data_IF_416753677236
#
_entry.id   IF_416753677236
#
_cell.length_a   1.000
_cell.length_b   1.000
_cell.length_c   1.000
_cell.angle_alpha   90.00
_cell.angle_beta   90.00
_cell.angle_gamma   90.00
#
_symmetry.space_group_name_H-M   'P 1'
#
loop_
_entity.id
_entity.type
_entity.pdbx_description
1 polymer ?
#
# COMPACT_ATOMS: atom_id res chain seq x y z
N UNK A 1 -14.62 30.60 25.84
CA UNK A 1 -13.47 29.69 25.42
C UNK A 1 -14.02 29.26 24.20
N UNK A 2 -12.80 29.90 23.45
CA UNK A 2 -12.84 29.09 22.02
C UNK A 2 -12.25 28.05 21.40
N UNK A 3 -13.31 27.42 20.88
CA UNK A 3 -12.81 25.77 20.76
C UNK A 3 -11.72 26.00 19.85
N UNK A 4 -10.63 25.24 19.54
CA UNK A 4 -9.65 25.08 18.64
C UNK A 4 -10.08 24.93 17.50
N UNK A 5 -10.14 26.11 16.08
CA UNK A 5 -10.24 25.63 15.25
C UNK A 5 -9.43 24.47 14.22
N UNK A 6 -10.03 23.26 14.47
CA UNK A 6 -9.27 21.97 13.69
C UNK A 6 -9.08 22.49 12.57
N UNK A 7 -9.37 23.46 11.73
CA UNK A 7 -8.74 23.86 10.37
C UNK A 7 -7.22 23.74 10.38
N UNK A 8 -6.78 24.48 11.32
CA UNK A 8 -5.26 24.19 11.20
C UNK A 8 -4.69 23.41 11.69
N UNK A 9 -4.93 22.57 12.43
CA UNK A 9 -4.25 21.26 12.63
C UNK A 9 -4.49 20.22 11.61
N UNK A 10 -5.50 20.53 11.04
CA UNK A 10 -5.54 19.67 9.48
C UNK A 10 -4.42 20.32 8.01
N UNK A 11 -4.30 21.53 8.17
CA UNK A 11 -2.98 21.72 7.69
C UNK A 11 -2.10 21.32 7.63
N UNK A 12 -1.65 21.80 8.61
CA UNK A 12 -0.18 21.26 9.12
C UNK A 12 0.18 19.37 9.55
N UNK A 13 -0.87 19.27 9.39
CA UNK A 13 -1.21 17.33 9.20
C UNK A 13 -0.67 17.04 7.49
N UNK A 14 -1.36 17.49 7.04
CA UNK A 14 -1.28 17.68 5.28
C UNK A 14 0.05 17.91 4.81
N UNK A 15 0.73 18.74 5.50
CA UNK A 15 2.28 18.89 5.45
C UNK A 15 2.99 18.18 5.93
N UNK A 16 2.83 17.67 7.18
CA UNK A 16 3.63 16.31 7.19
C UNK A 16 3.44 15.10 6.52
N UNK A 17 2.22 14.74 6.35
CA UNK A 17 2.24 13.65 5.32
C UNK A 17 2.60 13.51 4.33
N UNK A 18 2.70 14.99 3.32
CA UNK A 18 3.26 14.93 2.36
C UNK A 18 4.37 14.91 2.08
N UNK A 19 5.04 15.62 3.11
CA UNK A 19 6.80 15.17 3.23
C UNK A 19 7.41 14.28 3.65
N UNK A 20 6.50 13.53 4.30
CA UNK A 20 7.55 12.28 5.44
C UNK A 20 6.88 11.04 4.33
N UNK A 21 5.60 11.26 3.70
CA UNK A 21 5.11 9.79 2.56
C UNK A 21 5.61 10.61 1.68
N UNK A 22 6.30 11.34 1.08
CA UNK A 22 6.88 11.80 -0.33
C UNK A 22 8.33 10.76 -0.38
N UNK A 23 8.85 10.19 0.56
CA UNK A 23 10.22 9.89 0.31
C UNK A 23 9.73 8.42 -0.21
N UNK A 24 11.22 8.38 -0.98
CA UNK A 24 10.95 7.13 -1.93
C UNK A 24 11.17 5.51 -1.34
N UNK A 25 11.23 5.27 0.24
CA UNK A 25 11.76 3.66 0.33
C UNK A 25 10.76 3.70 1.50
N UNK A 26 9.95 2.56 2.38
CA UNK A 26 9.49 2.60 3.64
C UNK A 26 10.14 2.84 4.69
N UNK A 27 11.86 3.14 4.92
CA UNK A 27 12.49 2.81 5.61
C UNK A 27 12.98 4.33 5.32
N UNK A 28 12.79 5.24 4.31
CA UNK A 28 12.90 6.72 4.37
C UNK A 28 12.05 7.14 4.86
N UNK A 29 10.43 6.71 4.65
CA UNK A 29 9.09 6.97 5.40
C UNK A 29 9.06 7.44 6.87
N UNK A 30 9.28 5.94 7.05
CA UNK A 30 9.30 5.47 8.53
C UNK A 30 10.45 6.60 9.27
N UNK A 31 11.59 6.55 8.96
CA UNK A 31 12.99 8.11 9.73
C UNK A 31 12.76 9.40 9.24
N UNK A 32 11.95 9.47 8.27
CA UNK A 32 10.88 10.65 8.54
C UNK A 32 10.00 11.40 9.53
N UNK A 33 8.64 10.49 9.42
CA UNK A 33 8.28 10.45 10.64
C UNK A 33 8.47 10.72 12.02
N UNK A 34 9.79 9.58 12.61
CA UNK A 34 10.39 9.46 13.64
C UNK A 34 11.40 11.10 13.78
N UNK A 35 11.68 11.73 12.66
CA UNK A 35 12.27 13.22 13.71
C UNK A 35 11.07 14.15 13.68
N UNK A 36 9.54 13.79 12.89
CA UNK A 36 8.89 15.07 13.21
C UNK A 36 7.92 14.88 14.40
N UNK A 37 8.19 13.21 15.49
CA UNK A 37 7.36 12.89 16.43
C UNK A 37 8.42 13.90 17.58
N UNK A 38 9.52 14.62 17.43
CA UNK A 38 10.17 14.86 18.73
C UNK A 38 9.17 16.59 18.26
N UNK A 39 8.31 16.77 17.51
CA UNK A 39 8.08 18.03 17.37
C UNK A 39 6.69 18.35 17.86
N UNK A 40 5.46 17.06 18.10
CA UNK A 40 4.19 17.23 17.85
C UNK A 40 3.77 16.09 19.25
N UNK A 41 2.39 17.19 19.64
CA UNK A 41 2.13 16.91 20.97
C UNK A 41 0.95 15.96 20.82
N UNK A 42 0.20 15.84 19.96
CA UNK A 42 -1.35 14.99 19.87
C UNK A 42 -0.80 13.22 19.28
N UNK A 43 0.18 13.00 19.48
CA UNK A 43 0.49 11.56 19.40
C UNK A 43 0.18 10.85 18.10
N UNK A 44 -0.44 11.52 17.10
CA UNK A 44 -0.78 10.14 15.86
C UNK A 44 0.45 9.96 14.96
N UNK A 45 1.86 10.81 14.76
CA UNK A 45 2.73 10.50 14.32
C UNK A 45 3.38 9.07 14.87
N UNK A 46 3.20 8.92 16.13
CA UNK A 46 3.90 7.74 16.86
C UNK A 46 2.15 6.51 16.33
N UNK A 47 1.30 7.03 16.66
CA UNK A 47 0.55 5.92 16.50
C UNK A 47 0.73 5.22 14.94
N UNK A 48 0.99 6.35 13.71
CA UNK A 48 1.17 5.77 12.71
C UNK A 48 2.49 4.88 12.43
N UNK A 49 3.77 5.16 13.05
CA UNK A 49 5.02 4.59 13.48
C UNK A 49 4.59 3.39 13.82
N UNK A 50 3.35 3.15 14.69
CA UNK A 50 3.79 1.69 15.17
C UNK A 50 2.57 0.57 14.84
N UNK A 51 1.77 1.40 13.96
CA UNK A 51 0.75 1.37 12.72
C UNK A 51 1.53 0.13 11.51
N UNK A 52 2.50 1.19 11.02
CA UNK A 52 3.55 0.73 10.05
C UNK A 52 4.74 -0.62 10.83
N UNK A 53 4.82 -0.56 11.43
CA UNK A 53 6.20 -1.58 12.72
C UNK A 53 5.23 -2.55 12.45
N UNK A 54 4.24 -2.54 12.94
CA UNK A 54 2.96 -4.03 13.34
C UNK A 54 2.82 -4.54 11.28
N UNK A 55 2.74 -3.40 10.53
CA UNK A 55 2.71 -4.51 9.01
C UNK A 55 3.42 -5.22 8.96
N UNK A 56 3.23 -5.88 7.96
CA UNK A 56 4.26 -6.93 7.09
C UNK A 56 4.77 -5.57 5.91
N UNK A 57 6.16 -6.18 6.29
CA UNK A 57 7.52 -5.23 5.51
C UNK A 57 7.03 -5.75 4.57
N UNK A 58 6.78 -6.81 3.99
CA UNK A 58 6.91 -7.58 2.41
C UNK A 58 5.81 -6.43 2.02
N UNK A 59 4.44 -5.99 2.37
CA UNK A 59 3.10 -5.60 2.03
C UNK A 59 3.47 -4.27 2.38
N UNK A 60 4.55 -3.86 2.94
CA UNK A 60 4.72 -2.48 3.24
C UNK A 60 5.72 -1.58 1.92
N UNK A 61 6.51 -2.25 1.14
CA UNK A 61 7.18 -2.46 0.51
C UNK A 61 6.87 -2.57 -1.39
N UNK A 62 5.97 -3.62 -1.25
CA UNK A 62 5.47 -3.89 -2.68
C UNK A 62 3.76 -2.25 -2.48
N UNK A 63 3.20 -2.17 -1.65
CA UNK A 63 2.66 -1.64 -1.48
C UNK A 63 2.48 -0.28 -1.97
N UNK A 64 3.52 0.75 -1.44
CA UNK A 64 4.51 1.98 -1.50
C UNK A 64 4.81 1.95 -3.08
N UNK A 65 5.67 0.72 -3.76
CA UNK A 65 5.55 0.69 -5.07
C UNK A 65 4.69 0.51 -6.57
N UNK A 66 3.56 -0.17 -5.64
CA UNK A 66 2.10 0.16 -6.55
C UNK A 66 1.75 1.17 -6.66
N UNK A 67 1.59 1.65 -5.55
CA UNK A 67 1.57 3.55 -5.91
C UNK A 67 2.11 4.51 -6.43
N UNK A 68 3.67 4.16 -6.36
CA UNK A 68 4.33 4.99 -7.49
C UNK A 68 4.13 5.14 -8.82
N UNK A 69 4.12 3.34 -9.28
CA UNK A 69 4.40 3.25 -10.67
C UNK A 69 2.64 3.59 -11.14
N UNK A 70 1.70 3.30 -10.33
CA UNK A 70 0.33 3.60 -10.37
C UNK A 70 0.35 5.05 -10.73
N UNK A 71 1.46 5.84 -10.44
CA UNK A 71 1.10 7.40 -10.63
C UNK A 71 0.77 7.72 -11.73
N UNK A 72 1.43 7.14 -13.04
CA UNK A 72 1.78 7.60 -14.51
C UNK A 72 0.75 6.68 -15.02
N UNK A 73 -0.29 5.62 -14.49
CA UNK A 73 -0.45 4.74 -15.17
C UNK A 73 -2.08 5.18 -15.37
N UNK A 74 -2.65 4.23 -16.09
CA UNK A 74 -4.32 4.30 -16.47
C UNK A 74 -4.96 2.85 -15.49
N UNK A 75 -6.09 3.34 -15.18
CA UNK A 75 -6.59 2.44 -13.97
C UNK A 75 -6.53 0.47 -14.81
N UNK A 76 -6.81 0.71 -15.89
CA UNK A 76 -6.47 -0.92 -16.47
C UNK A 76 -5.45 -1.10 -16.13
N UNK A 77 -4.54 -0.86 -16.82
CA UNK A 77 -3.05 -1.21 -16.01
C UNK A 77 -2.16 -1.22 -14.91
N UNK A 78 -3.05 -0.08 -14.03
CA UNK A 78 -2.75 -0.52 -12.57
C UNK A 78 -3.69 -2.04 -12.08
N UNK A 79 -4.71 -2.06 -12.78
CA UNK A 79 -5.75 -2.91 -12.06
C UNK A 79 -5.31 -4.51 -12.57
N UNK A 80 -4.36 -4.32 -14.06
CA UNK A 80 -3.68 -5.63 -14.74
C UNK A 80 -2.19 -5.85 -13.77
N UNK A 81 -1.50 -5.05 -13.41
CA UNK A 81 -0.96 -5.25 -12.57
C UNK A 81 -0.87 -5.86 -11.18
N UNK A 82 -2.08 -5.12 -10.33
CA UNK A 82 -2.18 -5.67 -9.05
C UNK A 82 -2.98 -7.04 -9.04
N UNK A 83 -3.20 -7.31 -10.17
CA UNK A 83 -4.23 -8.69 -9.86
C UNK A 83 -2.90 -9.93 -10.35
N UNK A 84 -1.75 -9.33 -10.81
CA UNK A 84 -0.33 -10.19 -11.29
C UNK A 84 0.09 -10.16 -9.54
N UNK A 85 0.39 -8.69 -8.98
CA UNK A 85 0.77 -8.84 -8.00
C UNK A 85 0.31 -9.74 -6.47
N UNK A 86 -0.67 -9.59 -6.71
CA UNK A 86 -1.72 -10.15 -5.93
C UNK A 86 -2.00 -12.00 -5.84
N UNK A 87 -1.76 -11.96 -7.24
CA UNK A 87 -1.05 -13.72 -7.44
C UNK A 87 -0.03 -14.11 -7.45
N UNK A 88 0.77 -13.60 -6.82
CA UNK A 88 2.18 -13.94 -6.17
C UNK A 88 2.09 -13.76 -4.76
N UNK A 89 1.38 -12.62 -4.44
CA UNK A 89 1.10 -12.92 -2.79
C UNK A 89 0.03 -13.81 -2.21
N UNK A 90 -0.25 -14.59 -3.20
CA UNK A 90 -1.47 -15.76 -2.97
C UNK A 90 -0.56 -17.32 -2.86
N UNK A 91 0.29 -16.98 -3.68
CA UNK A 91 1.27 -18.34 -4.24
C UNK A 91 2.03 -18.45 -3.19
N UNK A 92 2.46 -17.68 -2.46
CA UNK A 92 3.37 -17.61 -1.18
C UNK A 92 4.73 -17.70 -1.61
N UNK A 93 5.22 -17.53 -2.58
CA UNK A 93 6.77 -17.81 -3.22
C UNK A 93 8.11 -16.89 -2.28
N UNK A 94 7.44 -15.77 -2.57
CA UNK A 94 8.71 -14.92 -1.77
C UNK A 94 7.85 -14.54 -0.19
N UNK A 95 6.97 -14.72 0.41
CA UNK A 95 6.42 -15.04 1.40
C UNK A 95 5.00 -15.45 2.04
N UNK A 96 4.88 -15.99 3.28
CA UNK A 96 3.52 -16.21 3.28
C UNK A 96 2.86 -15.01 4.52
N UNK A 97 2.93 -13.86 4.52
CA UNK A 97 2.51 -13.21 5.40
C UNK A 97 1.18 -12.64 5.10
N UNK A 98 0.48 -13.13 3.76
CA UNK A 98 -0.93 -13.43 3.56
C UNK A 98 -1.92 -13.85 4.14
N UNK A 99 -1.37 -15.40 4.39
CA UNK A 99 -2.13 -16.45 5.07
C UNK A 99 -1.38 -16.24 6.93
N UNK A 100 -0.20 -16.10 7.13
CA UNK A 100 0.00 -15.69 8.59
C UNK A 100 -1.18 -14.03 9.16
N UNK A 101 -0.88 -13.27 8.27
CA UNK A 101 -2.48 -12.49 8.29
C UNK A 101 -3.33 -12.39 8.49
N UNK A 102 -3.84 -13.56 7.84
CA UNK A 102 -5.88 -14.21 8.07
C UNK A 102 -5.34 -15.31 9.19
N UNK A 103 -4.09 -15.69 9.84
CA UNK A 103 -4.29 -16.30 10.93
C UNK A 103 -4.22 -15.40 12.29
N UNK A 104 -4.03 -14.66 12.32
CA UNK A 104 -3.53 -13.63 13.40
C UNK A 104 -4.63 -13.05 13.11
N UNK A 105 -5.69 -12.29 12.42
CA UNK A 105 -6.82 -11.30 12.74
C UNK A 105 -7.92 -12.46 12.35
N UNK A 106 -8.13 -13.35 11.73
CA UNK A 106 -9.06 -14.14 11.39
C UNK A 106 -9.74 -15.49 12.33
N UNK A 107 -8.51 -15.96 12.06
CA UNK A 107 -8.73 -17.79 12.25
C UNK A 107 -8.57 -17.77 14.14
N UNK A 108 -7.22 -17.51 14.24
CA UNK A 108 -6.57 -17.62 16.18
C UNK A 108 -6.73 -16.17 16.42
N UNK A 109 -6.81 -14.90 15.87
CA UNK A 109 -7.20 -14.02 16.42
C UNK A 109 -6.21 -13.19 17.49
N UNK A 110 -5.19 -13.82 17.52
CA UNK A 110 -4.29 -12.97 18.33
C UNK A 110 -3.77 -11.92 18.69
N UNK A 111 -3.93 -11.20 17.04
CA UNK A 111 -3.51 -10.09 16.88
C UNK A 111 -1.69 -10.38 16.71
N UNK A 112 -1.24 -10.89 16.61
CA UNK A 112 0.20 -11.16 16.60
C UNK A 112 0.62 -11.95 15.76
N UNK A 113 0.60 -11.10 15.04
CA UNK A 113 1.26 -11.95 13.31
C UNK A 113 2.77 -12.31 13.10
N UNK A 114 3.52 -13.18 12.58
CA UNK A 114 4.97 -13.28 12.89
C UNK A 114 5.48 -13.48 11.14
N UNK A 115 5.59 -12.21 10.84
CA UNK A 115 6.00 -11.61 9.54
C UNK A 115 7.02 -12.56 9.44
N UNK A 116 7.73 -12.57 7.66
CA UNK A 116 8.78 -13.85 7.13
C UNK A 116 8.51 -13.30 5.46
N UNK A 117 9.41 -12.19 5.79
CA UNK A 117 10.92 -11.35 6.25
C UNK A 117 10.72 -10.54 7.26
N UNK A 118 10.78 -10.70 8.74
CA UNK A 118 10.46 -9.72 9.81
C UNK A 118 10.50 -8.28 10.23
N UNK A 119 11.83 -8.19 8.58
CA UNK A 119 12.12 -6.44 8.91
C UNK A 119 12.25 -6.14 7.33
N UNK A 120 12.39 -5.14 7.15
CA UNK A 120 12.58 -4.08 5.94
C UNK A 120 13.64 -4.05 5.78
N UNK A 121 15.04 -4.23 6.01
CA UNK A 121 16.26 -4.54 5.62
C UNK A 121 16.65 -5.83 5.04
N UNK A 122 15.89 -7.07 5.38
CA UNK A 122 15.83 -8.05 4.75
C UNK A 122 15.12 -8.42 3.46
N UNK A 123 14.56 -7.22 3.30
CA UNK A 123 13.91 -7.56 1.60
C UNK A 123 14.30 -6.61 0.91
N UNK A 124 15.17 -7.57 -0.12
CA UNK A 124 15.85 -6.65 -1.16
C UNK A 124 14.79 -6.03 -2.26
N UNK A 125 15.54 -5.23 -3.37
CA UNK A 125 14.79 -4.56 -4.04
C UNK A 125 14.09 -5.54 -5.14
N UNK A 126 15.20 -6.54 -5.33
CA UNK A 126 15.21 -7.77 -6.44
C UNK A 126 13.89 -8.76 -6.08
N UNK A 127 13.70 -9.17 -4.69
CA UNK A 127 12.65 -9.72 -4.01
C UNK A 127 11.23 -8.69 -4.53
N UNK A 128 11.24 -7.98 -4.14
CA UNK A 128 10.25 -6.76 -4.63
C UNK A 128 9.91 -6.88 -6.18
N UNK A 129 10.94 -6.80 -7.16
CA UNK A 129 10.63 -6.45 -8.34
C UNK A 129 10.13 -8.18 -8.69
N UNK A 130 9.78 -9.53 -8.20
CA UNK A 130 9.36 -10.53 -8.94
C UNK A 130 7.72 -10.74 -8.36
N UNK A 131 7.50 -9.86 -7.47
CA UNK A 131 6.24 -9.61 -7.51
C UNK A 131 5.02 -8.81 -8.75
N UNK A 132 6.26 -7.80 -9.49
CA UNK A 132 5.42 -7.50 -10.67
C UNK A 132 5.86 -7.99 -11.78
N UNK A 133 6.91 -9.18 -11.77
CA UNK A 133 7.02 -10.45 -12.84
C UNK A 133 5.70 -10.95 -13.58
N UNK A 134 5.89 -11.23 -14.57
CA UNK A 134 4.79 -12.30 -15.01
C UNK A 134 5.17 -13.77 -14.10
N UNK A 135 3.47 -13.83 -14.00
CA UNK A 135 3.47 -15.60 -13.16
C UNK A 135 4.14 -16.73 -13.98
N UNK A 136 4.71 -17.70 -13.16
CA UNK A 136 5.59 -18.61 -14.07
C UNK A 136 4.82 -20.19 -14.23
N UNK A 137 3.81 -19.71 -14.79
CA UNK A 137 2.71 -20.91 -14.95
C UNK A 137 2.28 -20.37 -16.76
N UNK A 138 2.61 -21.81 -17.27
CA UNK A 138 2.12 -21.56 -19.15
C UNK A 138 0.84 -21.40 -19.62
N UNK A 139 -0.51 -21.72 -18.26
CA UNK A 139 -1.18 -21.10 -18.26
C UNK A 139 -1.83 -20.17 -17.86
N UNK A 140 -1.48 -19.23 -17.86
CA UNK A 140 -1.54 -17.86 -16.61
C UNK A 140 -1.68 -16.81 -18.09
N UNK A 141 -2.80 -16.47 -17.97
CA UNK A 141 -2.87 -14.91 -18.75
C UNK A 141 -2.83 -13.57 -17.55
N UNK A 142 -2.54 -12.68 -18.34
CA UNK A 142 -2.66 -11.46 -17.39
C UNK A 142 -4.36 -11.21 -17.67
N UNK A 143 -4.77 -10.20 -16.63
CA UNK A 143 -5.88 -9.58 -16.17
C UNK A 143 -6.33 -9.68 -17.62
N UNK A 144 -7.93 -9.77 -18.32
CA UNK A 144 -8.62 -9.38 -19.08
C UNK A 144 -9.55 -8.20 -18.97
N UNK A 145 -8.88 -7.26 -19.19
CA UNK A 145 -10.52 -6.63 -18.60
C UNK A 145 -11.34 -6.33 -19.90
N UNK A 146 -12.54 -6.38 -19.67
CA UNK A 146 -13.87 -6.09 -20.24
C UNK A 146 -13.02 -4.74 -20.98
N UNK A 147 -12.77 -4.83 -22.43
CA UNK A 147 -13.15 -3.23 -23.34
C UNK A 147 -14.76 -2.68 -23.45
N UNK A 148 -14.45 -1.67 -22.46
CA UNK A 148 -15.42 -0.72 -22.47
C UNK A 148 -15.75 -0.19 -23.98
N UNK A 149 -16.66 -1.70 -24.76
CA UNK A 149 -17.67 -1.06 -25.45
C UNK A 149 -18.47 0.15 -25.16
N UNK A 150 -17.88 1.36 -25.64
CA UNK A 150 -19.10 2.44 -25.86
C UNK A 150 -20.37 1.87 -25.26
N UNK A 151 -20.88 2.03 -23.95
CA UNK A 151 -22.39 1.41 -24.26
C UNK A 151 -22.68 2.67 -24.92
N UNK A 152 -23.75 2.17 -25.50
CA UNK A 152 -24.46 3.04 -26.15
C UNK A 152 -25.57 3.57 -24.91
N UNK A 153 -24.65 4.78 -24.18
CA UNK A 153 -25.16 5.45 -23.53
C UNK A 153 -26.38 6.32 -23.90
N UNK A 154 -27.78 6.30 -23.49
CA UNK A 154 -28.24 7.73 -24.76
C UNK A 154 -27.53 8.95 -24.08
N UNK A 155 -27.69 10.02 -25.40
CA UNK A 155 -27.14 11.12 -25.36
C UNK A 155 -27.26 12.07 -23.52
N UNK A 156 -28.10 11.26 -23.29
CA UNK A 156 -28.83 12.32 -21.72
C UNK A 156 -27.84 11.51 -20.70
N UNK A 157 -27.43 10.32 -20.72
CA UNK A 157 -26.07 10.09 -19.43
C UNK A 157 -24.90 10.64 -19.71
N UNK A 158 -24.37 11.17 -20.93
CA UNK A 158 -22.85 11.57 -21.23
C UNK A 158 -22.86 13.18 -20.48
N UNK A 159 -24.31 13.59 -20.14
CA UNK A 159 -23.93 15.08 -19.80
C UNK A 159 -23.93 15.55 -18.37
N UNK A 160 -23.14 14.57 -17.88
CA UNK A 160 -23.63 14.54 -16.17
C UNK A 160 -21.80 13.94 -15.75
N UNK A 161 -20.99 13.24 -16.43
CA UNK A 161 -19.66 13.19 -16.73
C UNK A 161 -18.65 13.99 -16.92
#
# INVERSE_FOLDING_TARGET
>A
MAFPDHHWLYGCRLDVIDRCFSQRTVEEILSALEREVVDQRDGWISATIQTLKKASPTSLKISLRSIRVGRVQGVSACLAREYRMVCHVMCGEFSNDFFEGCRAILLDKDKNPKWEPSKLEHIADTTVDRYFSKVKDEDWEDLQLPTRSKFNLPPHVIAKL
#
